data_IF_590762394807
#
_entry.id   IF_590762394807
#
_cell.length_a   1.000
_cell.length_b   1.000
_cell.length_c   1.000
_cell.angle_alpha   90.00
_cell.angle_beta   90.00
_cell.angle_gamma   90.00
#
_symmetry.space_group_name_H-M   'P 1'
#
loop_
_entity.id
_entity.type
_entity.pdbx_description
1 polymer ?
#
# COMPACT_ATOMS: atom_id res chain seq x y z
N UNK A 1 -1.01 -20.03 13.26
CA UNK A 1 -0.87 -20.09 11.70
C UNK A 1 0.53 -20.86 10.73
N UNK A 2 0.01 -21.11 9.95
CA UNK A 2 0.86 -21.57 8.62
C UNK A 2 1.01 -20.50 7.72
N UNK A 3 2.63 -20.49 7.28
CA UNK A 3 2.98 -19.66 6.25
C UNK A 3 2.62 -20.17 4.98
N UNK A 4 2.15 -19.82 3.79
CA UNK A 4 1.80 -20.33 2.21
C UNK A 4 2.50 -19.62 1.49
N UNK A 5 3.56 -19.92 0.93
CA UNK A 5 3.88 -18.96 -0.20
C UNK A 5 3.38 -19.41 -1.58
N UNK A 6 2.72 -18.05 -2.27
CA UNK A 6 1.95 -17.88 -3.34
C UNK A 6 1.75 -16.46 -3.50
N UNK A 7 2.40 -16.38 -4.53
CA UNK A 7 3.02 -15.10 -4.90
C UNK A 7 1.79 -14.38 -6.13
N UNK A 8 1.20 -15.23 -6.77
CA UNK A 8 0.32 -15.25 -7.52
C UNK A 8 -1.29 -14.10 -6.54
N UNK A 9 -1.08 -14.84 -5.99
CA UNK A 9 -2.44 -14.36 -4.52
C UNK A 9 -2.28 -13.61 -4.30
N UNK A 10 -0.77 -13.71 -3.54
CA UNK A 10 -0.49 -12.12 -2.77
C UNK A 10 -0.85 -11.07 -3.61
N UNK A 11 -0.07 -11.14 -4.92
CA UNK A 11 -0.14 -9.92 -5.80
C UNK A 11 -1.56 -9.36 -6.23
N UNK A 12 -2.31 -10.19 -6.36
CA UNK A 12 -3.89 -9.57 -6.53
C UNK A 12 -4.18 -9.34 -5.13
N UNK A 13 -3.92 -9.45 -3.68
CA UNK A 13 -4.22 -8.61 -2.55
C UNK A 13 -3.31 -7.74 -2.49
N UNK A 14 -2.07 -7.13 -2.40
CA UNK A 14 -1.27 -6.29 -2.50
C UNK A 14 -2.12 -5.01 -3.39
N UNK A 15 -2.46 -5.59 -4.32
CA UNK A 15 -2.92 -4.30 -5.43
C UNK A 15 -4.36 -3.58 -4.73
N UNK A 16 -4.53 -4.96 -4.17
CA UNK A 16 -6.35 -4.75 -3.41
C UNK A 16 -6.20 -3.30 -2.14
N UNK A 17 -5.04 -3.81 -1.22
CA UNK A 17 -4.57 -3.48 -0.28
C UNK A 17 -4.00 -2.13 -0.29
N UNK A 18 -3.30 -2.00 -1.25
CA UNK A 18 -3.02 -0.52 -1.70
C UNK A 18 -3.62 0.40 -2.25
N UNK A 19 -4.98 0.32 -3.06
CA UNK A 19 -6.06 0.43 -3.66
C UNK A 19 -7.00 1.11 -2.48
N UNK A 20 -6.94 0.46 -1.14
CA UNK A 20 -7.79 0.95 -0.35
C UNK A 20 -7.15 2.15 0.40
N UNK A 21 -5.47 1.92 0.78
CA UNK A 21 -4.57 2.93 1.29
C UNK A 21 -4.98 4.25 0.31
N UNK A 22 -4.77 4.50 -1.15
CA UNK A 22 -4.47 5.75 -1.38
C UNK A 22 -6.51 6.20 -1.74
N UNK A 23 -6.85 4.69 -1.71
CA UNK A 23 -8.42 5.54 -1.44
C UNK A 23 -8.76 6.44 0.14
N UNK A 24 -7.96 5.56 1.18
CA UNK A 24 -8.45 6.46 2.44
C UNK A 24 -7.47 7.57 2.63
N UNK A 25 -6.52 8.06 2.13
CA UNK A 25 -5.62 8.81 2.27
C UNK A 25 -6.80 10.15 1.32
N UNK A 26 -7.10 10.24 0.11
CA UNK A 26 -8.01 10.84 -0.75
C UNK A 26 -9.49 11.14 -0.08
N UNK A 27 -9.77 10.43 0.57
CA UNK A 27 -11.19 10.61 1.71
C UNK A 27 -10.45 11.80 2.70
N UNK A 28 -9.51 11.15 3.25
CA UNK A 28 -8.84 12.38 4.34
C UNK A 28 -8.81 13.35 3.94
N UNK A 29 -7.51 14.00 2.44
CA UNK A 29 -7.42 14.77 2.24
C UNK A 29 -8.77 15.63 1.63
N UNK A 30 -10.13 15.06 1.19
CA UNK A 30 -11.24 15.40 1.30
C UNK A 30 -12.05 16.12 2.33
N UNK A 31 -11.69 15.34 3.56
CA UNK A 31 -12.62 15.86 4.62
C UNK A 31 -11.95 17.08 5.65
N UNK A 32 -10.25 17.10 5.64
CA UNK A 32 -9.41 18.24 5.60
C UNK A 32 -9.70 19.66 4.36
N UNK A 33 -10.73 19.65 3.54
CA UNK A 33 -10.90 20.54 2.86
C UNK A 33 -9.70 20.66 1.55
N UNK A 34 -8.83 20.04 1.33
CA UNK A 34 -7.84 20.16 0.46
C UNK A 34 -8.38 20.47 -0.93
N UNK A 35 -7.92 21.68 -1.50
CA UNK A 35 -8.08 21.56 -2.75
C UNK A 35 -7.92 20.89 -3.88
N UNK A 36 -9.33 20.93 -5.03
CA UNK A 36 -9.48 19.85 -6.13
C UNK A 36 -8.28 19.74 -6.70
N UNK A 37 -7.42 20.83 -7.36
CA UNK A 37 -5.90 20.70 -7.65
C UNK A 37 -4.88 20.12 -7.26
N UNK A 38 -5.11 20.31 -5.97
CA UNK A 38 -3.34 19.28 -5.04
C UNK A 38 -4.10 17.86 -4.70
N UNK A 39 -5.38 17.75 -4.88
CA UNK A 39 -5.65 16.39 -4.01
C UNK A 39 -5.72 15.26 -4.58
N UNK A 40 -5.07 15.49 -6.09
CA UNK A 40 -4.45 14.02 -7.28
C UNK A 40 -2.84 14.00 -6.66
N UNK A 41 -2.09 14.68 -6.72
CA UNK A 41 -0.97 15.28 -5.89
C UNK A 41 -0.86 14.28 -4.30
N UNK A 42 -1.28 15.28 -3.43
CA UNK A 42 -1.18 15.18 -2.24
C UNK A 42 -1.82 13.40 -1.65
N UNK A 43 -2.35 12.90 -2.55
CA UNK A 43 -2.84 11.80 -2.55
C UNK A 43 -1.93 10.71 -2.93
N UNK A 44 -1.21 10.60 -4.48
CA UNK A 44 0.12 10.18 -4.83
C UNK A 44 1.15 9.83 -3.54
N UNK A 45 1.72 11.11 -3.39
CA UNK A 45 2.80 11.63 -3.00
C UNK A 45 2.83 11.19 -1.18
N UNK A 46 2.11 10.87 -0.39
CA UNK A 46 1.17 10.15 0.75
C UNK A 46 1.08 8.63 0.34
N UNK A 47 0.49 8.20 -0.36
CA UNK A 47 0.44 6.39 -0.89
C UNK A 47 1.64 6.13 -1.40
N UNK A 48 2.78 7.06 -1.84
CA UNK A 48 3.99 6.57 -2.16
C UNK A 48 5.24 6.16 -1.01
N UNK A 49 4.60 7.79 0.11
CA UNK A 49 5.50 7.57 0.62
C UNK A 49 5.33 6.47 1.82
N UNK A 50 4.20 5.76 1.92
CA UNK A 50 3.28 5.27 2.67
C UNK A 50 3.91 3.64 2.46
N UNK A 51 3.62 3.43 1.08
CA UNK A 51 3.96 2.12 0.50
C UNK A 51 5.81 1.78 0.25
N UNK A 52 6.44 3.02 0.01
CA UNK A 52 7.93 2.52 0.39
C UNK A 52 8.42 2.53 1.96
N UNK A 53 7.54 2.85 3.08
CA UNK A 53 7.60 2.26 4.23
C UNK A 53 7.40 0.80 4.11
N UNK A 54 6.26 0.31 3.73
CA UNK A 54 5.70 -1.02 3.76
C UNK A 54 6.66 -2.17 3.08
N UNK A 55 7.19 -1.68 1.56
CA UNK A 55 8.06 -2.54 1.14
C UNK A 55 9.57 -1.92 1.61
N UNK A 56 9.67 -2.01 2.97
CA UNK A 56 11.19 -1.82 3.36
C UNK A 56 11.94 -1.02 2.92
N UNK A 57 11.92 0.08 1.94
CA UNK A 57 12.33 1.07 1.35
C UNK A 57 12.79 2.68 1.99
N UNK A 58 11.83 2.88 2.95
CA UNK A 58 12.53 4.07 3.80
C UNK A 58 13.79 3.71 4.63
N UNK A 59 14.21 2.66 4.86
CA UNK A 59 15.49 2.54 6.13
C UNK A 59 14.83 3.10 7.37
N UNK A 60 13.98 2.68 8.31
CA UNK A 60 13.29 2.30 9.21
C UNK A 60 14.44 2.03 10.62
N UNK A 61 15.42 3.01 11.02
CA UNK A 61 15.67 2.76 12.38
C UNK A 61 14.99 3.72 13.10
N UNK A 62 14.85 3.13 14.67
CA UNK A 62 14.76 3.61 15.90
C UNK A 62 15.36 3.35 17.09
N UNK A 63 16.16 4.07 17.92
CA UNK A 63 17.01 4.27 19.02
C UNK A 63 17.71 2.25 18.77
N UNK A 64 18.42 2.56 17.70
CA UNK A 64 19.60 1.83 17.03
C UNK A 64 19.00 0.84 16.47
N UNK A 65 18.06 0.50 16.53
CA UNK A 65 16.64 -1.33 15.63
C UNK A 65 16.71 -1.00 14.33
N UNK A 66 17.42 -1.33 13.89
CA UNK A 66 17.06 -1.47 12.43
C UNK A 66 15.41 -2.46 11.95
N UNK A 67 14.26 -1.92 11.75
CA UNK A 67 13.11 -2.14 11.45
C UNK A 67 13.06 -3.24 9.88
N UNK A 68 12.98 -4.04 9.90
CA UNK A 68 12.28 -4.72 7.93
C UNK A 68 11.26 -5.13 8.37
N UNK A 69 9.82 -4.04 7.69
CA UNK A 69 8.38 -4.83 7.90
C UNK A 69 8.42 -6.09 6.65
N UNK A 70 7.43 -6.43 7.01
CA UNK A 70 7.23 -7.81 6.04
C UNK A 70 5.67 -8.03 5.88
N UNK A 71 5.10 -7.68 4.87
CA UNK A 71 3.37 -7.97 4.40
C UNK A 71 3.63 -9.64 4.37
N UNK A 72 2.19 -9.52 4.60
CA UNK A 72 1.73 -10.94 4.72
C UNK A 72 0.10 -10.75 4.70
N UNK A 73 -0.71 -11.70 4.18
CA UNK A 73 -2.04 -11.59 4.60
C UNK A 73 -2.77 -12.72 4.56
N UNK A 74 -3.71 -12.62 5.77
CA UNK A 74 -4.19 -13.48 6.49
C UNK A 74 -5.46 -13.85 6.06
N UNK A 75 -5.58 -15.29 5.08
CA UNK A 75 -6.62 -15.54 4.35
C UNK A 75 -7.58 -16.51 5.71
N UNK A 76 -7.40 -16.97 6.61
CA UNK A 76 -8.57 -17.87 7.47
C UNK A 76 -7.34 -17.78 8.89
N UNK A 77 -7.92 -18.02 9.71
CA UNK A 77 -7.57 -17.91 11.45
C UNK A 77 -6.11 -18.62 11.15
N UNK A 78 -5.95 -19.41 10.29
CA UNK A 78 -4.52 -20.22 10.85
C UNK A 78 -3.50 -20.17 9.55
N UNK A 79 -3.69 -19.04 8.96
CA UNK A 79 -2.89 -19.65 7.41
C UNK A 79 -2.96 -17.64 7.21
N UNK A 80 -1.21 -17.81 6.99
CA UNK A 80 -0.75 -16.43 6.47
C UNK A 80 -0.36 -16.92 4.88
N UNK A 81 -0.61 -16.01 4.27
CA UNK A 81 -0.01 -15.47 2.35
C UNK A 81 1.22 -14.68 2.53
N UNK A 82 2.27 -15.39 1.94
CA UNK A 82 2.76 -14.44 1.79
C UNK A 82 4.04 -14.48 0.36
N UNK A 83 4.67 -13.52 -0.11
CA UNK A 83 5.38 -13.43 -1.39
C UNK A 83 6.34 -14.33 -1.47
N UNK A 84 6.91 -14.66 -0.46
CA UNK A 84 8.75 -15.15 -0.58
C UNK A 84 9.54 -14.46 0.06
N UNK A 85 9.52 -12.52 -0.73
CA UNK A 85 10.05 -11.16 -0.64
C UNK A 85 9.33 -10.26 -0.11
N UNK A 86 9.63 -8.86 0.02
CA UNK A 86 9.44 -7.93 0.28
C UNK A 86 8.38 -7.68 -0.69
N UNK A 87 6.84 -6.49 -0.27
CA UNK A 87 5.76 -6.34 -1.03
C UNK A 87 6.65 -5.44 -2.27
N UNK A 88 5.67 -5.00 -3.00
CA UNK A 88 5.32 -3.93 -4.17
C UNK A 88 4.70 -3.30 -3.84
N UNK A 89 4.17 -2.95 -2.74
CA UNK A 89 2.90 -2.05 -2.92
C UNK A 89 3.50 -0.79 -3.51
N UNK A 90 4.80 0.22 -3.81
CA UNK A 90 5.12 1.46 -4.06
C UNK A 90 4.41 1.11 -5.96
N UNK A 91 4.73 -0.16 -6.36
CA UNK A 91 4.64 -0.17 -7.63
C UNK A 91 2.90 -0.14 -8.15
N UNK A 92 2.10 -0.64 -7.11
CA UNK A 92 0.89 -0.71 -7.51
C UNK A 92 -0.21 0.70 -6.74
N UNK A 93 0.75 1.75 -6.21
CA UNK A 93 0.39 3.05 -6.16
C UNK A 93 -0.06 3.30 -7.44
N UNK A 94 0.46 3.51 -8.54
CA UNK A 94 0.41 3.99 -9.68
C UNK A 94 -1.03 3.65 -10.42
N UNK A 95 -1.24 2.28 -10.16
CA UNK A 95 -2.56 1.22 -10.67
C UNK A 95 -3.45 1.80 -9.91
N UNK A 96 -3.20 1.87 -8.66
CA UNK A 96 -4.42 2.73 -7.99
C UNK A 96 -4.84 4.02 -8.00
N UNK A 97 -4.14 4.48 -8.17
CA UNK A 97 -4.09 6.49 -8.49
C UNK A 97 -4.68 6.61 -9.49
N UNK A 98 -4.46 5.73 -11.14
CA UNK A 98 -4.83 5.83 -12.27
C UNK A 98 -6.39 5.73 -12.01
N UNK A 99 -6.87 4.33 -11.75
CA UNK A 99 -8.51 3.76 -10.93
C UNK A 99 -8.93 4.62 -10.02
N UNK A 100 -8.70 5.92 -9.31
CA UNK A 100 -9.22 6.00 -8.83
C UNK A 100 -9.54 7.84 -8.84
N UNK A 101 -8.51 8.03 -9.92
CA UNK A 101 -8.80 9.50 -10.28
C UNK A 101 -8.91 9.60 -11.78
N UNK A 102 -9.30 8.49 -12.34
CA UNK A 102 -9.47 8.64 -13.89
C UNK A 102 -11.00 8.56 -14.02
N UNK A 103 -11.54 10.04 -14.73
CA UNK A 103 -12.71 10.69 -14.69
C UNK A 103 -13.67 9.50 -15.61
N UNK A 104 -14.45 8.97 -15.33
CA UNK A 104 -15.18 8.49 -16.74
C UNK A 104 -15.45 9.80 -17.95
N UNK A 105 -15.40 9.30 -19.11
CA UNK A 105 -15.52 10.15 -20.04
C UNK A 105 -16.77 10.66 -20.43
#
# INVERSE_FOLDING_TARGET
MKLILDSSTFNDLQARFTAEIVTRIKIKLQEAAIESDRLEDLTAEIALSIAGVIDDLAGIDSDGVEVHPYLTFRTDDETLLHWGENAYTHEQVYGAMRKLFQRSP
#
